data_IF_175742998520
#
_entry.id   IF_175742998520
#
_cell.length_a   1.000
_cell.length_b   1.000
_cell.length_c   1.000
_cell.angle_alpha   90.00
_cell.angle_beta   90.00
_cell.angle_gamma   90.00
#
_symmetry.space_group_name_H-M   'P 1'
#
loop_
_entity.id
_entity.type
_entity.pdbx_description
1 polymer ?
#
# COMPACT_ATOMS: atom_id res chain seq x y z
N UNK A 1 14.04 10.54 28.73
CA UNK A 1 14.65 9.89 27.49
C UNK A 1 13.30 8.59 27.77
N UNK A 2 12.38 8.10 27.22
CA UNK A 2 11.18 7.43 27.39
C UNK A 2 11.74 6.08 26.50
N UNK A 3 12.27 5.16 26.79
CA UNK A 3 12.72 3.84 25.93
C UNK A 3 11.45 3.48 24.98
N UNK A 4 11.57 3.61 23.54
CA UNK A 4 10.62 2.75 23.07
C UNK A 4 10.70 1.39 23.50
N UNK A 5 8.97 1.08 24.18
CA UNK A 5 8.96 -0.39 24.07
C UNK A 5 9.16 -1.16 22.53
N UNK A 6 10.28 -1.91 22.36
CA UNK A 6 10.15 -2.90 21.73
C UNK A 6 8.72 -3.75 21.49
N UNK A 7 7.86 -2.69 21.03
CA UNK A 7 6.52 -3.47 20.30
C UNK A 7 6.46 -4.61 19.49
N UNK A 8 6.44 -5.80 19.11
CA UNK A 8 6.47 -6.44 18.00
C UNK A 8 5.11 -5.79 16.93
N UNK A 9 5.38 -5.57 16.54
CA UNK A 9 4.16 -4.79 15.18
C UNK A 9 3.35 -6.46 15.13
N UNK A 10 2.21 -6.77 15.06
CA UNK A 10 1.36 -7.94 14.94
C UNK A 10 1.67 -8.42 13.29
N UNK A 11 1.02 -9.31 12.61
CA UNK A 11 1.58 -9.45 11.02
C UNK A 11 0.07 -9.29 11.19
N UNK A 12 -0.03 -8.54 9.79
CA UNK A 12 -1.43 -8.48 9.89
C UNK A 12 -2.21 -9.56 8.49
N UNK A 13 -1.93 -10.28 9.02
CA UNK A 13 -3.07 -11.78 8.58
C UNK A 13 -4.52 -11.49 8.49
N UNK A 14 -4.84 -11.45 7.56
CA UNK A 14 -6.50 -11.63 7.39
C UNK A 14 -6.54 -9.84 7.38
N UNK A 15 -6.11 -9.03 7.64
CA UNK A 15 -6.64 -7.65 7.14
C UNK A 15 -6.94 -7.21 6.07
N UNK A 16 -7.60 -6.17 5.73
CA UNK A 16 -8.33 -5.99 4.44
C UNK A 16 -8.50 -4.30 4.30
N UNK A 17 -7.86 -3.52 5.41
CA UNK A 17 -7.83 -1.96 5.14
C UNK A 17 -5.99 -2.22 5.13
N UNK A 18 -5.76 -1.54 4.09
CA UNK A 18 -4.47 -0.64 3.81
C UNK A 18 -3.80 0.28 4.75
N UNK A 19 -4.77 1.38 5.21
CA UNK A 19 -4.49 2.62 5.94
C UNK A 19 -3.88 1.48 7.34
N UNK A 20 -4.90 0.86 7.98
CA UNK A 20 -5.10 0.26 9.36
C UNK A 20 -3.71 -0.72 9.06
N UNK A 21 -3.00 -1.45 8.22
CA UNK A 21 -1.88 -2.42 8.25
C UNK A 21 -1.40 -1.53 8.25
N UNK A 22 -0.81 -0.30 7.79
CA UNK A 22 0.55 0.02 7.24
C UNK A 22 0.57 1.28 8.91
N UNK A 23 -0.28 1.38 9.75
CA UNK A 23 -0.38 2.60 10.98
C UNK A 23 0.19 1.40 12.20
N UNK A 24 -0.53 -0.10 11.93
CA UNK A 24 -0.54 -0.80 13.12
C UNK A 24 0.15 -2.30 12.91
N UNK A 25 0.62 -2.48 11.76
CA UNK A 25 1.06 -4.09 11.99
C UNK A 25 2.50 -3.48 10.98
N UNK A 26 3.04 -5.02 10.63
CA UNK A 26 4.05 -5.11 9.53
C UNK A 26 3.25 -5.14 8.36
N UNK A 27 3.69 -4.31 7.27
CA UNK A 27 3.45 -4.53 5.90
C UNK A 27 4.80 -4.76 5.68
N UNK A 28 4.81 -5.07 4.17
CA UNK A 28 5.74 -5.71 3.07
C UNK A 28 4.87 -4.87 2.34
N UNK A 29 5.65 -3.91 1.73
CA UNK A 29 5.35 -2.55 0.67
C UNK A 29 5.13 -3.45 -0.75
N UNK A 30 4.73 -2.95 -1.08
CA UNK A 30 4.33 -3.63 -2.67
C UNK A 30 3.76 -2.62 -3.20
N UNK A 31 3.72 -1.04 -2.94
CA UNK A 31 3.46 0.06 -3.93
C UNK A 31 4.14 0.39 -5.09
N UNK A 32 4.85 -0.40 -5.86
CA UNK A 32 5.06 -0.75 -7.05
C UNK A 32 4.57 -1.55 -8.01
N UNK A 33 3.59 -2.06 -7.20
CA UNK A 33 2.45 -2.43 -8.19
C UNK A 33 1.68 -1.48 -9.09
N UNK A 34 1.18 0.37 -8.00
CA UNK A 34 0.91 1.31 -8.72
C UNK A 34 1.56 1.75 -10.57
N UNK A 35 3.25 1.91 -9.99
CA UNK A 35 3.53 2.26 -10.91
C UNK A 35 3.76 1.03 -12.24
N UNK A 36 3.66 -0.22 -11.82
CA UNK A 36 3.60 -1.07 -12.57
C UNK A 36 2.18 -1.15 -13.57
N UNK A 37 1.01 -1.10 -12.98
CA UNK A 37 -0.11 -0.99 -13.47
C UNK A 37 -0.47 0.46 -14.33
N UNK A 38 0.52 1.59 -13.81
CA UNK A 38 0.29 2.74 -14.61
C UNK A 38 1.39 2.93 -16.19
N UNK A 39 2.64 2.29 -15.78
CA UNK A 39 2.83 1.79 -16.77
C UNK A 39 3.37 1.12 -17.74
N UNK A 40 2.61 0.06 -17.59
CA UNK A 40 2.09 -0.93 -18.26
C UNK A 40 0.72 -0.63 -19.32
N UNK A 41 0.22 -0.02 -19.10
CA UNK A 41 -0.86 0.98 -20.44
C UNK A 41 -2.14 -0.44 -20.39
N UNK A 42 -2.10 -1.61 -19.91
CA UNK A 42 -2.87 -3.04 -20.24
C UNK A 42 -4.66 -2.28 -19.51
N UNK A 43 -5.33 -2.84 -20.66
CA UNK A 43 -6.71 -2.49 -20.51
C UNK A 43 -7.39 -3.70 -19.36
N UNK A 44 -6.36 -4.90 -19.27
CA UNK A 44 -6.96 -5.57 -18.40
C UNK A 44 -5.71 -6.29 -17.86
N UNK A 45 -5.45 -6.37 -16.40
CA UNK A 45 -4.45 -6.60 -15.85
C UNK A 45 -5.32 -7.91 -14.71
N UNK A 46 -4.73 -8.72 -15.22
CA UNK A 46 -4.94 -10.33 -14.55
C UNK A 46 -4.37 -10.45 -13.61
N UNK A 47 -4.63 -10.71 -12.14
CA UNK A 47 -4.26 -10.86 -10.92
C UNK A 47 -4.37 -12.46 -10.90
N UNK A 48 -3.31 -13.37 -11.28
CA UNK A 48 -3.39 -15.12 -10.85
C UNK A 48 -4.17 -15.16 -9.18
N UNK A 49 -4.15 -16.65 -8.91
CA UNK A 49 -5.10 -16.64 -7.68
C UNK A 49 -3.95 -17.17 -6.70
N UNK A 50 -3.30 -16.79 -6.44
CA UNK A 50 -2.48 -17.57 -4.88
C UNK A 50 -3.47 -17.29 -3.35
N UNK A 51 -3.35 -18.10 -2.86
CA UNK A 51 -4.47 -18.01 -1.52
C UNK A 51 -3.07 -16.88 -1.07
N UNK A 52 -4.11 -16.41 -0.02
CA UNK A 52 -3.09 -15.34 1.20
C UNK A 52 -2.02 -14.23 0.77
N UNK A 53 -1.83 -14.06 -0.60
CA UNK A 53 -1.45 -13.68 -1.09
C UNK A 53 -1.24 -12.04 -0.95
N UNK A 54 -2.31 -11.33 -0.50
CA UNK A 54 -2.69 -9.98 0.06
C UNK A 54 -3.48 -9.28 -0.97
N UNK A 55 -4.36 -9.85 -2.09
CA UNK A 55 -5.10 -9.30 -3.29
C UNK A 55 -5.87 -8.60 -3.02
N UNK A 56 -6.53 -8.98 -2.01
CA UNK A 56 -7.77 -7.94 -1.45
C UNK A 56 -7.35 -6.40 -0.45
N UNK A 57 -5.92 -6.94 -0.03
CA UNK A 57 -5.26 -5.53 1.09
C UNK A 57 -4.50 -4.80 -0.67
N UNK A 58 -4.01 -5.41 -1.53
CA UNK A 58 -3.20 -4.74 -2.91
C UNK A 58 -4.88 -3.85 -3.16
N UNK A 59 -6.01 -4.41 -4.28
CA UNK A 59 -6.86 -3.85 -4.09
C UNK A 59 -7.13 -2.41 -3.24
N UNK A 60 -7.45 -2.48 -1.82
CA UNK A 60 -7.63 -1.26 -0.93
C UNK A 60 -6.50 -0.14 -1.39
N UNK A 61 -5.33 -1.17 -1.31
CA UNK A 61 -4.33 -0.09 -1.37
C UNK A 61 -4.33 0.63 -2.67
N UNK A 62 -4.89 0.31 -3.57
CA UNK A 62 -5.04 0.65 -4.95
C UNK A 62 -6.10 1.69 -4.94
N UNK A 63 -7.09 1.37 -4.41
CA UNK A 63 -8.19 2.29 -3.84
C UNK A 63 -7.65 4.06 -3.21
N UNK A 64 -7.14 3.50 -1.97
CA UNK A 64 -6.43 4.77 -1.39
C UNK A 64 -5.19 5.53 -1.83
N UNK A 65 -4.55 4.48 -3.07
CA UNK A 65 -4.04 6.13 -3.73
C UNK A 65 -4.17 6.69 -5.16
N UNK A 66 -5.65 5.78 -5.56
CA UNK A 66 -6.38 6.62 -7.00
C UNK A 66 -7.73 7.59 -6.27
N UNK A 67 -8.28 6.75 -5.46
CA UNK A 67 -9.73 7.50 -4.99
C UNK A 67 -9.41 9.01 -4.60
N UNK A 68 -9.85 10.10 -5.13
CA UNK A 68 -10.09 11.39 -4.34
C UNK A 68 -11.00 11.79 -3.30
N UNK A 69 -10.32 11.87 -2.40
CA UNK A 69 -11.08 12.39 -1.30
C UNK A 69 -10.61 13.90 -1.07
N UNK A 70 -11.35 14.35 0.27
CA UNK A 70 -11.07 15.71 0.66
C UNK A 70 -9.91 15.70 1.48
N UNK A 71 -9.55 14.52 1.70
CA UNK A 71 -8.25 14.24 2.89
C UNK A 71 -7.45 14.17 2.27
N UNK A 72 -5.95 14.19 2.19
CA UNK A 72 -4.79 13.54 1.87
C UNK A 72 -4.06 12.80 1.92
N UNK A 73 -4.98 11.45 0.95
CA UNK A 73 -4.45 10.14 1.37
C UNK A 73 -2.50 10.48 0.75
N UNK A 74 -2.12 11.18 0.07
CA UNK A 74 -0.17 11.32 0.09
C UNK A 74 0.46 10.68 0.79
N UNK A 75 0.30 10.68 2.24
CA UNK A 75 0.45 10.61 3.48
C UNK A 75 1.44 9.34 3.92
N UNK A 76 0.18 8.48 3.24
CA UNK A 76 0.38 6.72 3.38
C UNK A 76 1.18 6.15 2.32
N UNK A 77 2.20 7.08 1.89
CA UNK A 77 3.01 6.25 0.87
C UNK A 77 4.64 7.08 0.83
N UNK A 78 4.35 8.18 2.12
CA UNK A 78 5.71 9.55 1.56
C UNK A 78 7.19 8.18 2.18
N UNK A 79 6.41 7.61 2.86
CA UNK A 79 7.95 5.95 3.41
C UNK A 79 7.87 4.41 2.44
N UNK A 80 7.23 4.75 1.05
CA UNK A 80 7.00 3.82 0.39
C UNK A 80 7.99 4.17 -1.22
N UNK A 81 8.48 2.81 -1.56
CA UNK A 81 9.19 2.57 -2.39
C UNK A 81 8.23 3.07 -4.07
N UNK A 82 7.08 3.46 -4.14
CA UNK A 82 6.40 4.35 -5.16
C UNK A 82 6.73 5.49 -4.74
N UNK A 83 6.89 6.60 -3.50
CA UNK A 83 7.64 7.77 -3.64
C UNK A 83 8.71 8.34 -4.28
N UNK A 84 9.62 7.07 -4.70
CA UNK A 84 10.94 7.58 -5.11
C UNK A 84 10.93 7.26 -6.66
N UNK A 85 9.51 6.75 -6.93
CA UNK A 85 9.72 6.84 -8.71
C UNK A 85 9.70 8.23 -9.41
N UNK A 86 9.24 8.68 -8.51
CA UNK A 86 9.57 10.45 -9.21
C UNK A 86 7.90 11.49 -8.61
N UNK A 87 8.21 12.63 -9.25
CA UNK A 87 6.83 13.44 -8.51
C UNK A 87 6.01 13.01 -9.37
N UNK A 88 5.62 12.79 -10.45
CA UNK A 88 4.24 12.24 -11.14
C UNK A 88 3.63 10.85 -10.19
N UNK A 89 4.61 9.93 -9.32
CA UNK A 89 3.48 9.31 -8.18
C UNK A 89 3.37 9.93 -7.22
N UNK A 90 3.74 10.85 -6.96
CA UNK A 90 3.56 11.79 -5.02
C UNK A 90 2.10 12.53 -5.37
N UNK A 91 0.82 11.58 -5.70
CA UNK A 91 -0.44 11.62 -5.52
C UNK A 91 -1.22 11.47 -4.15
#
# INVERSE_FOLDING_TARGET
MTGKKNVSLPCAVGSTSYIDTVKNSYYVDKTLLIRDLIDDHAAVTLFTRPRRFGKTLAVDMLKVFFEKTDEDNSVYFRDKKIWDCGEFYRK
#
